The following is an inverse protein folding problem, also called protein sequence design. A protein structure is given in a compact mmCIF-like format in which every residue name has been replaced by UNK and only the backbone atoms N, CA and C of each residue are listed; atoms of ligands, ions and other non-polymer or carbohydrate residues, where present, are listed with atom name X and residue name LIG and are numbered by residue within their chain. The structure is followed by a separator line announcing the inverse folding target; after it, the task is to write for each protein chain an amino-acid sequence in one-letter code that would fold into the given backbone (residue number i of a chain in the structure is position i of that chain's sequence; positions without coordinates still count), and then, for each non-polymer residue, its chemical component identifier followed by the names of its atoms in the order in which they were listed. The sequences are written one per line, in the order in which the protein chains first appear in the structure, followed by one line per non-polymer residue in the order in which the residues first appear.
data_IF_180510977213
#
_entry.id   IF_180510977213
#
_cell.length_a   1.000
_cell.length_b   1.000
_cell.length_c   1.000
_cell.angle_alpha   90.00
_cell.angle_beta   90.00
_cell.angle_gamma   90.00
#
_symmetry.space_group_name_H-M   'P 1'
#
loop_
_entity.id
_entity.type
_entity.pdbx_description
1 polymer ?
#
# COMPACT_ATOMS: atom_id res chain seq x y z
N UNK A 1 19.88 15.25 -20.26
CA UNK A 1 18.96 14.04 -19.56
C UNK A 1 18.22 14.89 -18.73
N UNK A 2 18.58 16.05 -18.27
CA UNK A 2 17.92 16.69 -16.80
C UNK A 2 16.93 17.06 -17.63
N UNK A 3 16.77 17.99 -18.79
CA UNK A 3 15.38 18.53 -19.34
C UNK A 3 14.51 17.26 -19.83
N UNK A 4 14.73 16.38 -20.12
CA UNK A 4 13.86 15.19 -20.61
C UNK A 4 13.18 14.81 -19.25
N UNK A 5 13.71 15.00 -18.48
CA UNK A 5 13.20 14.42 -16.85
C UNK A 5 11.94 15.20 -16.34
N UNK A 6 12.33 16.49 -16.72
CA UNK A 6 11.63 17.74 -16.16
C UNK A 6 9.70 17.43 -17.06
N UNK A 7 10.49 17.22 -18.29
CA UNK A 7 9.34 17.11 -19.25
C UNK A 7 8.16 16.26 -19.34
N UNK A 8 8.90 15.45 -18.66
CA UNK A 8 8.34 14.00 -19.08
C UNK A 8 7.11 13.87 -17.54
N UNK A 9 7.36 14.73 -17.10
CA UNK A 9 6.07 14.30 -15.26
C UNK A 9 5.96 15.76 -15.53
N UNK A 10 4.63 15.83 -14.49
CA UNK A 10 4.23 16.69 -13.94
C UNK A 10 4.61 17.76 -13.25
N UNK A 11 4.37 19.42 -13.45
CA UNK A 11 3.33 19.80 -14.16
C UNK A 11 4.16 20.25 -15.53
N UNK A 12 5.36 19.92 -15.89
CA UNK A 12 6.03 20.06 -17.09
C UNK A 12 5.28 19.34 -18.41
N UNK A 13 4.99 18.13 -18.50
CA UNK A 13 3.84 17.09 -18.67
C UNK A 13 3.49 17.83 -19.56
N UNK A 14 2.39 18.55 -19.01
CA UNK A 14 1.16 19.59 -18.96
C UNK A 14 1.51 20.38 -20.46
N UNK A 15 3.09 20.85 -20.76
CA UNK A 15 3.52 21.63 -21.89
C UNK A 15 4.49 21.47 -23.17
N UNK A 16 5.43 19.79 -22.62
CA UNK A 16 5.60 19.30 -23.31
C UNK A 16 5.41 18.56 -25.00
N UNK A 17 3.96 18.51 -24.90
CA UNK A 17 3.32 18.02 -25.96
C UNK A 17 3.70 16.55 -26.08
N UNK A 18 4.30 15.49 -27.60
CA UNK A 18 4.49 14.39 -27.53
C UNK A 18 6.01 14.73 -27.24
N UNK A 19 6.38 13.78 -26.34
CA UNK A 19 8.00 13.12 -25.69
C UNK A 19 8.61 11.84 -26.23
N UNK A 20 9.24 12.00 -27.36
CA UNK A 20 9.93 11.38 -27.87
C UNK A 20 11.54 10.41 -27.55
N UNK A 21 11.59 9.26 -26.82
CA UNK A 21 12.83 8.90 -25.90
C UNK A 21 13.42 8.35 -26.95
N UNK A 22 14.66 8.42 -27.48
CA UNK A 22 15.28 8.00 -28.98
C UNK A 22 17.00 7.57 -27.81
N UNK A 23 17.42 6.66 -28.15
CA UNK A 23 18.82 6.05 -27.54
C UNK A 23 19.48 7.02 -28.51
N UNK A 24 20.85 7.58 -28.08
CA UNK A 24 21.93 8.12 -29.07
C UNK A 24 23.44 7.55 -28.18
N UNK A 25 23.08 6.41 -27.98
CA UNK A 25 24.20 5.64 -27.99
C UNK A 25 25.57 5.98 -27.07
N UNK A 26 25.19 6.64 -26.20
CA UNK A 26 25.99 6.88 -24.76
C UNK A 26 25.80 6.26 -24.01
N UNK A 27 26.54 5.10 -23.60
CA UNK A 27 26.63 4.20 -22.54
C UNK A 27 27.08 5.18 -21.02
N UNK A 28 25.98 5.02 -20.06
CA UNK A 28 26.34 5.54 -18.87
C UNK A 28 27.08 4.61 -17.64
N UNK A 29 28.50 4.42 -17.36
CA UNK A 29 28.88 4.21 -16.39
C UNK A 29 28.07 4.64 -15.07
N UNK A 30 27.19 4.02 -14.68
CA UNK A 30 26.60 4.83 -13.20
C UNK A 30 27.64 4.40 -12.45
N UNK A 31 28.71 5.39 -11.48
CA UNK A 31 29.54 5.15 -10.84
C UNK A 31 28.59 4.85 -9.60
N UNK A 32 29.14 4.01 -8.78
CA UNK A 32 28.33 4.23 -7.25
C UNK A 32 28.03 5.36 -6.53
N UNK A 33 27.84 6.08 -7.26
CA UNK A 33 26.66 7.87 -6.47
C UNK A 33 25.60 6.78 -6.11
N UNK A 34 25.02 7.16 -4.85
CA UNK A 34 24.16 6.74 -4.36
C UNK A 34 23.11 7.96 -5.10
N UNK A 35 22.53 8.11 -6.21
CA UNK A 35 21.78 8.78 -6.51
C UNK A 35 20.52 8.04 -6.17
N UNK A 36 19.72 9.38 -6.05
CA UNK A 36 18.28 8.37 -5.77
C UNK A 36 17.47 8.42 -6.91
N UNK A 37 17.11 7.33 -6.68
CA UNK A 37 16.31 6.00 -8.16
C UNK A 37 15.11 6.70 -8.35
N UNK A 38 15.12 6.80 -9.66
CA UNK A 38 13.66 7.41 -10.34
C UNK A 38 13.09 6.68 -11.40
N UNK A 39 12.42 5.84 -10.79
CA UNK A 39 12.23 4.88 -12.34
C UNK A 39 10.16 5.26 -12.52
N UNK A 40 9.98 5.11 -13.65
CA UNK A 40 8.13 4.97 -14.47
C UNK A 40 8.00 3.33 -14.33
N UNK A 41 7.02 2.94 -14.15
CA UNK A 41 6.77 1.28 -14.09
C UNK A 41 6.25 1.52 -15.89
N UNK A 42 7.34 0.39 -16.28
CA UNK A 42 7.10 0.09 -17.85
C UNK A 42 5.76 -1.24 -18.38
N UNK A 43 5.12 -1.55 -19.13
CA UNK A 43 4.60 -2.49 -19.80
C UNK A 43 5.05 -3.99 -18.81
N UNK A 44 6.15 -3.86 -19.36
CA UNK A 44 7.18 -4.94 -19.66
C UNK A 44 7.66 -5.47 -17.72
N UNK A 45 7.43 -4.24 -16.83
CA UNK A 45 7.40 -4.60 -15.47
C UNK A 45 6.36 -5.69 -15.23
N UNK A 46 5.03 -4.86 -15.40
CA UNK A 46 3.95 -5.82 -15.33
C UNK A 46 3.72 -6.75 -15.63
N UNK A 47 3.87 -7.01 -17.04
CA UNK A 47 3.81 -8.97 -17.38
C UNK A 47 4.33 -9.77 -16.75
N UNK A 48 5.62 -9.38 -16.02
CA UNK A 48 6.44 -10.33 -14.68
C UNK A 48 5.66 -10.33 -13.70
N UNK A 49 4.75 -9.56 -13.29
CA UNK A 49 4.10 -9.69 -11.75
C UNK A 49 2.33 -10.70 -12.67
N UNK A 50 2.13 -10.70 -13.98
CA UNK A 50 0.90 -11.24 -14.86
C UNK A 50 1.13 -12.94 -14.80
N UNK A 51 2.17 -13.58 -14.61
CA UNK A 51 2.23 -14.81 -14.91
C UNK A 51 1.64 -15.70 -13.98
N UNK A 52 0.47 -16.20 -13.87
CA UNK A 52 0.23 -17.47 -13.52
C UNK A 52 0.39 -18.54 -13.05
N UNK A 53 0.91 -19.66 -12.42
CA UNK A 53 1.07 -21.04 -12.30
C UNK A 53 -0.49 -21.39 -12.56
N UNK A 54 -0.52 -22.32 -13.95
CA UNK A 54 -1.71 -23.05 -13.97
C UNK A 54 -2.25 -24.25 -12.78
N UNK A 55 -1.25 -24.61 -12.10
CA UNK A 55 -1.43 -25.16 -10.77
C UNK A 55 -1.59 -24.88 -9.73
N UNK A 56 -1.94 -23.61 -9.41
CA UNK A 56 -1.44 -22.23 -8.04
C UNK A 56 -2.92 -22.65 -7.46
N UNK A 57 -3.01 -22.43 -6.30
CA UNK A 57 -3.80 -22.50 -5.33
C UNK A 57 -4.44 -21.49 -4.59
N UNK A 58 -4.85 -20.63 -4.15
CA UNK A 58 -4.99 -19.38 -3.45
C UNK A 58 -4.03 -19.00 -1.91
N UNK A 59 -3.18 -20.18 -1.76
CA UNK A 59 -2.35 -19.64 -0.87
C UNK A 59 -1.14 -19.60 -1.89
N UNK A 60 -1.16 -19.88 -2.94
CA UNK A 60 0.39 -19.41 -3.91
C UNK A 60 0.44 -18.44 -4.17
N UNK A 61 -0.98 -17.57 -4.20
CA UNK A 61 -1.04 -16.24 -4.93
C UNK A 61 -0.90 -15.27 -4.07
N UNK A 62 -0.52 -15.38 -2.76
CA UNK A 62 0.00 -14.10 -1.62
C UNK A 62 -1.15 -14.14 -0.71
N UNK A 63 -0.53 -13.33 0.60
CA UNK A 63 -1.99 -13.42 1.37
C UNK A 63 -1.80 -11.67 1.75
N UNK A 64 -2.51 -10.50 1.72
CA UNK A 64 -2.70 -9.52 1.70
C UNK A 64 -2.99 -9.15 2.59
N UNK A 65 -2.95 -8.19 3.84
CA UNK A 65 -3.51 -7.57 5.10
C UNK A 65 -4.13 -6.06 4.99
N UNK A 66 -4.98 -5.77 5.38
CA UNK A 66 -5.38 -4.61 4.57
C UNK A 66 -5.99 -3.83 5.82
N UNK A 67 -5.48 -2.97 6.33
CA UNK A 67 -5.69 -1.52 7.71
C UNK A 67 -6.49 -0.66 7.25
N UNK A 68 -7.70 -0.42 7.06
CA UNK A 68 -8.49 0.05 5.81
C UNK A 68 -10.17 0.65 6.48
N UNK A 69 -10.25 2.14 6.38
CA UNK A 69 -11.80 1.73 6.45
C UNK A 69 -11.52 2.23 8.44
N UNK A 70 -12.05 3.53 8.32
CA UNK A 70 -13.04 4.03 9.89
C UNK A 70 -14.81 4.15 9.13
N UNK A 71 -15.48 4.19 10.69
CA UNK A 71 -16.96 3.78 10.79
C UNK A 71 -17.66 4.87 9.57
N UNK A 72 -16.59 6.20 8.80
CA UNK A 72 -17.16 6.82 7.98
C UNK A 72 -16.86 6.48 6.75
N UNK A 73 -15.59 6.24 6.23
CA UNK A 73 -15.24 5.62 5.46
C UNK A 73 -14.96 4.05 4.89
N UNK A 74 -15.87 3.57 5.20
CA UNK A 74 -15.81 1.70 5.12
C UNK A 74 -15.54 1.70 3.53
N UNK A 75 -16.00 2.99 2.42
CA UNK A 75 -15.64 2.49 0.57
C UNK A 75 -14.38 2.41 0.22
N UNK A 76 -13.59 2.94 1.26
CA UNK A 76 -12.18 3.21 1.17
C UNK A 76 -11.58 1.44 0.78
N UNK A 77 -11.60 1.16 2.17
CA UNK A 77 -11.42 -0.48 3.24
C UNK A 77 -12.17 -1.65 1.83
N UNK A 78 -13.13 -1.53 0.85
CA UNK A 78 -13.64 -2.13 -0.09
C UNK A 78 -13.23 -2.19 -0.62
N UNK A 79 -12.68 -1.05 -1.58
CA UNK A 79 -11.62 -0.49 -2.49
C UNK A 79 -10.61 -1.24 -2.39
N UNK A 80 -9.58 -0.51 -1.49
CA UNK A 80 -8.42 -1.17 -1.47
C UNK A 80 -8.13 -3.12 -1.63
N UNK A 81 -9.49 -3.50 -0.46
CA UNK A 81 -8.95 -4.54 -0.93
C UNK A 81 -9.98 -5.31 -2.37
N UNK A 82 -10.47 -5.31 -2.64
CA UNK A 82 -11.31 -4.96 -4.33
C UNK A 82 -9.55 -5.05 -4.99
N UNK A 83 -9.27 -4.04 -5.36
CA UNK A 83 -7.79 -3.97 -5.40
C UNK A 83 -6.95 -4.48 -5.61
N UNK A 84 -6.79 -5.24 -4.25
CA UNK A 84 -5.68 -6.61 -4.10
C UNK A 84 -6.35 -7.83 -4.64
N UNK A 85 -7.67 -7.71 -4.16
CA UNK A 85 -7.64 -9.71 -5.48
C UNK A 85 -7.93 -9.36 -7.23
N UNK A 86 -8.29 -7.72 -6.86
CA UNK A 86 -8.16 -7.89 -8.82
C UNK A 86 -6.67 -7.55 -9.22
N UNK A 87 -5.32 -7.29 -8.25
CA UNK A 87 -4.00 -7.56 -8.91
C UNK A 87 -3.52 -9.09 -9.04
N UNK A 88 -4.36 -9.86 -8.27
CA UNK A 88 -4.18 -11.05 -8.42
C UNK A 88 -3.49 -11.91 -6.98
N UNK A 89 -4.11 -11.16 -5.71
CA UNK A 89 -3.62 -12.08 -4.61
C UNK A 89 -4.49 -13.05 -4.55
N UNK A 90 -4.33 -14.08 -3.81
CA UNK A 90 -4.99 -15.14 -3.71
C UNK A 90 -6.13 -15.24 -2.64
N UNK A 91 -5.62 -14.17 -1.41
CA UNK A 91 -6.25 -14.08 -0.20
C UNK A 91 -6.06 -12.61 0.19
N UNK A 92 -7.28 -11.40 0.90
CA UNK A 92 -7.07 -10.40 1.45
C UNK A 92 -7.95 -10.31 2.77
N UNK A 93 -7.24 -10.34 3.78
CA UNK A 93 -8.14 -9.95 4.99
C UNK A 93 -8.03 -8.57 5.57
N UNK A 94 -9.19 -7.59 6.06
CA UNK A 94 -9.28 -6.51 6.42
C UNK A 94 -9.38 -6.12 7.53
N UNK A 95 -8.48 -5.28 8.64
CA UNK A 95 -8.91 -4.98 9.53
C UNK A 95 -9.71 -3.69 9.43
N UNK A 96 -10.75 -3.38 10.06
CA UNK A 96 -11.58 -2.65 9.62
C UNK A 96 -12.32 -1.81 11.04
N UNK A 97 -13.16 -1.02 11.07
CA UNK A 97 -13.68 -0.41 12.54
C UNK A 97 -14.76 -1.55 12.31
N UNK A 98 -16.08 -1.93 13.69
CA UNK A 98 -16.70 -2.78 13.74
C UNK A 98 -18.00 -2.32 12.89
N UNK A 99 -17.83 -1.18 13.01
CA UNK A 99 -19.43 -0.56 11.89
C UNK A 99 -19.22 -0.93 10.52
N UNK A 100 -18.25 -1.37 9.64
CA UNK A 100 -17.86 -2.00 8.38
C UNK A 100 -18.04 -3.25 8.43
N UNK A 101 -18.84 -3.65 9.71
CA UNK A 101 -18.75 -5.58 9.53
C UNK A 101 -20.03 -5.74 8.15
N UNK A 102 -20.89 -4.91 8.34
CA UNK A 102 -22.00 -5.33 7.53
C UNK A 102 -21.75 -4.78 6.12
N UNK A 103 -21.17 -3.40 5.67
CA UNK A 103 -21.10 -2.84 4.29
C UNK A 103 -19.97 -3.69 3.80
N UNK A 104 -19.29 -4.29 4.28
CA UNK A 104 -17.81 -4.66 4.13
C UNK A 104 -18.12 -6.38 3.31
N UNK A 105 -18.80 -7.21 4.33
CA UNK A 105 -19.46 -8.40 3.58
C UNK A 105 -20.27 -8.22 2.82
N UNK A 106 -21.18 -7.44 3.00
CA UNK A 106 -22.27 -7.00 2.00
C UNK A 106 -21.63 -6.69 0.49
N UNK A 107 -20.55 -6.11 0.54
CA UNK A 107 -19.59 -5.60 -0.95
C UNK A 107 -18.65 -6.45 -1.56
N UNK A 108 -18.08 -7.38 -0.37
CA UNK A 108 -16.89 -7.99 -0.77
C UNK A 108 -17.20 -8.92 0.51
N UNK A 109 -17.85 -10.56 -0.09
CA UNK A 109 -18.34 -11.41 0.85
C UNK A 109 -16.94 -12.37 0.61
N UNK A 110 -15.90 -12.24 -0.24
CA UNK A 110 -14.43 -13.01 -0.98
C UNK A 110 -13.58 -12.47 0.67
N UNK A 111 -13.57 -11.42 0.98
CA UNK A 111 -12.87 -11.09 2.33
C UNK A 111 -13.26 -11.81 3.73
N UNK A 112 -11.59 -11.94 4.28
CA UNK A 112 -11.71 -12.35 5.66
C UNK A 112 -12.03 -10.67 6.02
N UNK A 113 -11.83 -10.59 7.48
CA UNK A 113 -11.94 -9.44 8.08
C UNK A 113 -12.40 -9.79 9.97
N UNK A 114 -11.17 -8.35 10.38
CA UNK A 114 -10.95 -8.81 11.87
C UNK A 114 -11.12 -6.81 12.41
N UNK A 115 -11.89 -6.80 13.32
CA UNK A 115 -12.83 -5.48 13.56
C UNK A 115 -11.80 -4.92 15.00
N UNK A 116 -11.77 -3.53 14.66
CA UNK A 116 -11.38 -2.93 15.77
C UNK A 116 -12.33 -1.81 16.20
N UNK A 117 -12.93 -1.32 17.42
CA UNK A 117 -13.64 -0.13 17.77
C UNK A 117 -12.85 0.96 18.48
N UNK A 118 -13.07 2.27 18.09
CA UNK A 118 -12.96 3.88 18.30
C UNK A 118 -13.24 3.44 19.81
N UNK A 119 -12.47 4.11 20.64
CA UNK A 119 -12.14 4.29 22.29
C UNK A 119 -11.63 3.06 22.86
N UNK A 120 -12.10 2.03 22.12
CA UNK A 120 -11.41 0.62 22.84
C UNK A 120 -9.91 -0.10 22.73
N UNK A 121 -9.48 -0.99 23.53
CA UNK A 121 -8.33 -1.02 23.76
C UNK A 121 -7.99 -2.43 22.07
N UNK A 122 -6.54 -1.97 21.11
CA UNK A 122 -6.75 -2.73 20.73
C UNK A 122 -6.57 -4.19 20.47
N UNK A 123 -6.64 -5.08 19.77
CA UNK A 123 -6.99 -6.39 19.83
C UNK A 123 -5.22 -6.69 19.34
N UNK A 124 -4.93 -6.66 19.84
CA UNK A 124 -3.37 -7.08 19.82
C UNK A 124 -2.83 -8.25 19.79
N UNK A 125 -3.37 -9.42 20.67
CA UNK A 125 -3.18 -10.55 19.71
C UNK A 125 -3.40 -11.01 18.33
N UNK A 126 -4.92 -10.91 18.32
CA UNK A 126 -5.48 -10.63 16.93
C UNK A 126 -4.68 -9.97 15.66
N UNK A 127 -4.29 -8.82 16.57
CA UNK A 127 -3.36 -8.60 15.14
C UNK A 127 -2.31 -8.96 15.10
N UNK A 128 -1.04 -9.63 15.83
CA UNK A 128 0.54 -10.18 15.72
C UNK A 128 -0.20 -11.07 14.83
N UNK A 129 -1.77 -12.12 14.82
CA UNK A 129 -1.82 -13.20 14.18
C UNK A 129 -2.14 -12.61 12.76
N UNK A 130 -3.07 -11.62 12.81
CA UNK A 130 -3.06 -11.05 11.56
C UNK A 130 -1.61 -10.99 10.44
N UNK A 131 -0.92 -10.36 11.05
CA UNK A 131 0.60 -9.63 11.10
C UNK A 131 1.85 -10.91 10.21
N UNK A 132 1.63 -11.99 11.40
CA UNK A 132 2.24 -13.22 10.95
C UNK A 132 1.67 -14.08 10.01
N UNK A 133 0.70 -13.87 9.39
CA UNK A 133 -0.36 -14.89 8.14
C UNK A 133 -0.10 -13.66 6.86
N UNK A 134 0.40 -12.69 7.19
CA UNK A 134 0.28 -11.65 6.19
C UNK A 134 1.42 -11.86 5.00
N UNK A 135 1.33 -11.82 3.64
CA UNK A 135 3.09 -11.65 3.30
C UNK A 135 2.86 -10.60 2.39
N UNK A 136 1.93 -9.43 2.88
CA UNK A 136 2.26 -7.90 2.66
C UNK A 136 1.19 -7.29 3.37
N UNK A 137 1.57 -6.32 3.64
CA UNK A 137 0.99 -4.79 4.32
C UNK A 137 -0.10 -3.93 3.45
N UNK A 138 -1.12 -3.23 3.30
CA UNK A 138 -1.36 -1.95 3.12
C UNK A 138 -1.86 -1.06 4.40
N UNK A 139 -1.50 -0.42 4.27
CA UNK A 139 -2.03 0.58 5.77
C UNK A 139 -2.51 2.04 5.44
N UNK A 140 -3.98 2.76 5.64
CA UNK A 140 -4.23 4.07 6.03
C UNK A 140 -5.35 4.35 4.91
N UNK A 141 -5.97 3.57 4.09
CA UNK A 141 -7.02 4.14 3.29
C UNK A 141 -8.62 4.37 4.16
N UNK A 142 -8.69 5.03 3.99
CA UNK A 142 -9.84 5.76 4.87
C UNK A 142 -9.42 5.46 6.37
N UNK A 143 -8.17 4.90 6.85
CA UNK A 143 -8.60 4.57 8.17
C UNK A 143 -8.66 5.90 9.62
N UNK A 144 -8.98 6.84 9.11
CA UNK A 144 -8.95 8.29 10.16
C UNK A 144 -7.27 8.61 10.75
N UNK A 145 -7.98 9.86 11.18
CA UNK A 145 -6.88 10.52 12.23
C UNK A 145 -7.02 9.85 14.30
N UNK A 146 -7.65 9.42 14.38
CA UNK A 146 -8.51 9.26 15.88
C UNK A 146 -7.14 8.85 16.26
N UNK A 147 -7.45 8.54 17.32
CA UNK A 147 -6.06 8.23 18.55
C UNK A 147 -6.43 6.71 18.47
N UNK A 148 -7.22 5.67 18.32
CA UNK A 148 -7.26 4.25 18.04
C UNK A 148 -6.61 4.14 16.67
N UNK A 149 -6.66 4.98 15.51
CA UNK A 149 -6.26 4.60 14.07
C UNK A 149 -4.65 5.13 14.49
N UNK A 150 -4.20 5.83 15.12
CA UNK A 150 -2.72 6.28 15.12
C UNK A 150 -2.47 4.89 16.23
N UNK A 151 -3.45 4.66 17.14
CA UNK A 151 -2.36 3.11 17.73
C UNK A 151 -1.87 2.54 16.89
N UNK A 152 -3.37 1.99 16.51
CA UNK A 152 -3.31 0.88 15.15
C UNK A 152 -1.99 0.92 13.99
N UNK A 153 -2.30 1.97 13.63
CA UNK A 153 -1.28 2.19 12.78
C UNK A 153 0.38 2.11 13.43
N UNK A 154 0.77 2.90 14.35
CA UNK A 154 2.04 2.60 15.15
C UNK A 154 2.31 0.88 15.27
N UNK A 155 1.04 0.38 16.17
CA UNK A 155 1.30 -0.75 16.43
C UNK A 155 1.57 -2.21 14.79
N UNK A 156 0.82 -1.71 13.95
CA UNK A 156 1.44 -2.36 12.41
C UNK A 156 3.00 -2.13 12.56
N UNK A 157 2.98 -0.78 12.15
CA UNK A 157 4.18 -0.21 11.39
C UNK A 157 5.40 -1.56 12.62
N UNK A 158 5.41 -1.23 13.60
CA UNK A 158 6.03 -2.24 14.66
C UNK A 158 6.65 -3.15 14.83
N UNK A 159 5.59 -3.99 14.39
CA UNK A 159 4.84 -5.53 14.15
C UNK A 159 5.59 -5.82 12.88
N UNK A 160 5.11 -5.11 11.98
CA UNK A 160 5.44 -6.13 10.48
C UNK A 160 6.69 -6.22 10.01
N UNK A 161 6.94 -7.23 9.69
CA UNK A 161 8.17 -7.54 9.02
C UNK A 161 8.07 -8.49 7.38
N UNK A 162 6.88 -8.12 6.89
CA UNK A 162 6.75 -8.09 5.72
C UNK A 162 6.71 -6.77 4.60
N UNK A 163 6.70 -6.60 3.41
CA UNK A 163 6.46 -5.42 2.83
C UNK A 163 5.41 -4.98 2.86
N UNK A 164 5.41 -3.47 3.47
CA UNK A 164 4.05 -2.49 4.29
C UNK A 164 4.20 -1.06 3.11
N UNK A 165 2.57 -1.14 2.48
CA UNK A 165 2.38 0.18 1.48
C UNK A 165 1.88 0.96 2.88
N UNK A 166 2.19 2.26 2.30
CA UNK A 166 1.40 2.99 3.50
C UNK A 166 0.69 4.18 2.37
N UNK A 167 -0.80 4.59 3.07
CA UNK A 167 -1.40 5.60 1.68
C UNK A 167 -1.94 6.24 2.73
N UNK A 168 -2.64 7.11 1.95
CA UNK A 168 -3.96 8.56 2.59
C UNK A 168 -3.58 8.76 4.04
N UNK A 169 -4.11 8.18 5.29
CA UNK A 169 -4.46 8.36 6.27
C UNK A 169 -3.38 8.30 7.12
N UNK A 170 -2.42 6.86 6.76
CA UNK A 170 -1.08 6.62 7.48
C UNK A 170 -0.58 7.76 7.19
N UNK A 171 -0.24 8.00 5.91
CA UNK A 171 1.04 9.12 5.43
C UNK A 171 0.26 10.47 6.33
N UNK A 172 -1.08 10.83 6.54
CA UNK A 172 -1.32 11.58 7.41
C UNK A 172 -0.68 11.98 8.98
N UNK A 173 -0.84 10.87 9.51
CA UNK A 173 -0.62 10.44 10.53
C UNK A 173 0.92 10.43 11.06
N UNK A 174 1.62 10.00 9.69
CA UNK A 174 3.12 10.07 9.88
C UNK A 174 3.75 11.03 9.76
N UNK A 175 3.43 12.00 8.18
CA UNK A 175 3.53 13.67 8.40
C UNK A 175 3.26 14.31 9.79
N UNK A 176 2.69 13.95 10.93
CA UNK A 176 2.32 14.72 11.89
C UNK A 176 3.17 14.19 13.03
N UNK A 177 3.62 12.77 13.29
CA UNK A 177 4.95 12.45 13.77
C UNK A 177 5.84 11.08 13.33
N UNK A 178 6.54 11.56 12.39
CA UNK A 178 7.63 10.77 11.84
C UNK A 178 8.36 9.57 12.43
N UNK A 179 8.21 9.39 13.72
CA UNK A 179 8.68 8.39 14.38
C UNK A 179 8.35 7.80 14.54
N UNK A 180 7.10 7.43 14.13
CA UNK A 180 5.85 6.27 13.59
C UNK A 180 7.06 5.32 12.57
N UNK A 181 7.74 5.69 12.13
CA UNK A 181 8.58 5.05 11.32
C UNK A 181 9.51 4.07 12.12
N UNK A 182 10.16 4.80 13.18
CA UNK A 182 11.77 4.71 13.80
C UNK A 182 11.45 2.95 14.25
N UNK A 183 11.34 2.10 13.89
CA UNK A 183 12.08 0.96 14.13
C UNK A 183 10.98 -0.27 13.38
N UNK A 184 10.27 0.67 12.11
CA UNK A 184 10.09 -0.07 11.21
C UNK A 184 10.77 -1.45 10.35
N UNK A 185 10.96 -2.17 10.45
CA UNK A 185 11.97 -3.51 10.04
C UNK A 185 11.46 -3.39 8.44
N UNK A 186 10.13 -3.56 8.00
CA UNK A 186 9.81 -3.61 6.95
C UNK A 186 9.95 -2.66 5.62
N UNK A 187 10.18 -3.54 4.58
CA UNK A 187 10.50 -2.58 2.95
C UNK A 187 9.09 -1.53 3.37
N UNK A 188 9.09 -0.31 2.91
CA UNK A 188 8.43 0.52 2.79
C UNK A 188 7.94 1.22 1.67
N UNK A 189 6.61 1.30 1.40
CA UNK A 189 6.24 2.04 0.13
C UNK A 189 4.95 3.08 0.40
N UNK A 190 5.66 4.15 -0.07
CA UNK A 190 5.01 5.34 0.31
C UNK A 190 4.13 6.00 -0.95
N UNK A 191 2.80 6.01 -0.57
CA UNK A 191 1.88 6.66 -2.31
C UNK A 191 1.12 8.45 -1.91
N UNK A 192 2.39 9.61 -1.36
CA UNK A 192 1.80 10.50 -1.08
C UNK A 192 1.15 11.28 -2.24
N UNK A 193 0.11 12.01 -2.35
CA UNK A 193 -0.51 12.74 -3.56
C UNK A 193 0.69 14.00 -3.25
N UNK A 194 0.56 14.38 -4.52
CA UNK A 194 1.20 15.69 -4.92
C UNK A 194 0.23 16.67 -4.04
N UNK A 195 -0.31 17.49 -3.44
CA UNK A 195 -0.96 18.44 -2.68
C UNK A 195 -0.50 19.86 -2.55
#
# INVERSE_FOLDING_TARGET
RQMCIRDSFDPGKRYAGEVLVRDIGIGFDAGEEETPWYGSVEKEDLDRFLTRTPMGNKGTFGKVLVLAGSGAMCGAAVLCARAVLASGAGMVKVVTEERNRTPLFCALPEAMADFWKEDEPLPEEALLQDLAWADAVVAGPGLSKSRTAKELLVFTVQHTEVPLVLDADALNLIAEDAEILSGCRAEKILTPHVG
#
